data_IF_897105814556
#
_entry.id   IF_897105814556
#
_cell.length_a   1.000
_cell.length_b   1.000
_cell.length_c   1.000
_cell.angle_alpha   90.00
_cell.angle_beta   90.00
_cell.angle_gamma   90.00
#
_symmetry.space_group_name_H-M   'P 1'
#
loop_
_entity.id
_entity.type
_entity.pdbx_description
1 polymer ?
#
# COMPACT_ATOMS: atom_id res chain seq x y z
N UNK A 1 20.66 5.58 -16.17
CA UNK A 1 20.69 4.42 -14.72
C UNK A 1 19.74 5.25 -13.35
N UNK A 2 18.57 4.97 -13.10
CA UNK A 2 17.68 5.76 -12.11
C UNK A 2 18.40 5.72 -10.81
N UNK A 3 18.32 6.99 -10.43
CA UNK A 3 19.14 7.40 -9.57
C UNK A 3 17.95 7.36 -8.12
N UNK A 4 18.28 6.78 -7.29
CA UNK A 4 16.75 6.73 -6.16
C UNK A 4 17.01 8.10 -5.33
N UNK A 5 15.67 8.55 -5.14
CA UNK A 5 16.03 9.85 -4.29
C UNK A 5 16.44 9.12 -2.54
N UNK A 6 15.95 8.01 -2.06
CA UNK A 6 16.65 7.79 -0.88
C UNK A 6 16.56 6.02 -1.66
N UNK A 7 17.94 5.80 -0.77
CA UNK A 7 18.23 4.46 -0.61
C UNK A 7 18.49 4.01 0.99
N UNK A 8 17.92 3.08 1.73
CA UNK A 8 18.23 2.34 2.87
C UNK A 8 19.51 2.20 2.92
N UNK A 9 20.54 1.80 4.28
CA UNK A 9 21.89 1.22 3.83
C UNK A 9 21.58 -0.09 4.23
N UNK A 10 20.77 -1.06 4.68
CA UNK A 10 20.33 -2.08 4.24
C UNK A 10 19.64 -2.46 3.01
N UNK A 11 19.69 -2.03 2.13
CA UNK A 11 19.22 -1.47 0.59
C UNK A 11 18.15 -2.39 0.85
N UNK A 12 17.01 -2.05 1.98
CA UNK A 12 15.60 -3.28 1.50
C UNK A 12 14.71 -1.99 1.53
N UNK A 13 15.26 -0.84 1.58
CA UNK A 13 14.46 0.08 1.20
C UNK A 13 14.44 1.56 0.39
N UNK A 14 14.15 1.78 -0.73
CA UNK A 14 14.29 2.29 -1.74
C UNK A 14 12.53 3.07 -1.94
N UNK A 15 13.38 4.75 -2.59
CA UNK A 15 12.02 5.87 -3.04
C UNK A 15 12.79 6.13 -4.37
N UNK A 16 11.91 5.79 -5.31
CA UNK A 16 12.07 6.99 -6.97
C UNK A 16 11.11 7.90 -6.68
N UNK A 17 11.72 8.84 -6.89
CA UNK A 17 11.04 10.54 -7.43
C UNK A 17 10.52 10.51 -8.47
N UNK A 18 9.36 11.23 -8.96
CA UNK A 18 8.58 11.14 -10.70
C UNK A 18 7.50 10.53 -10.96
N UNK A 19 6.93 10.54 -12.00
CA UNK A 19 5.54 9.84 -12.48
C UNK A 19 6.01 8.22 -12.71
N UNK A 20 5.31 7.62 -11.99
CA UNK A 20 4.73 6.29 -11.94
C UNK A 20 5.35 5.58 -13.27
N UNK A 21 4.12 6.37 -14.08
CA UNK A 21 4.15 5.94 -15.74
C UNK A 21 5.56 5.80 -16.34
N UNK A 22 6.55 7.07 -15.80
CA UNK A 22 7.16 7.17 -16.44
C UNK A 22 8.84 6.42 -16.36
N UNK A 23 8.61 6.41 -15.01
CA UNK A 23 9.48 5.61 -13.86
C UNK A 23 9.37 3.89 -14.07
N UNK A 24 8.27 3.09 -13.91
CA UNK A 24 8.20 1.69 -14.47
C UNK A 24 8.89 1.40 -15.01
N UNK A 25 7.75 2.30 -16.71
CA UNK A 25 9.57 1.13 -18.05
C UNK A 25 10.80 1.46 -17.81
N UNK A 26 11.75 2.13 -16.92
CA UNK A 26 12.83 2.30 -17.14
C UNK A 26 13.77 1.19 -16.11
N UNK A 27 12.87 0.06 -15.20
CA UNK A 27 13.78 -0.61 -14.70
C UNK A 27 13.51 -2.35 -14.73
N UNK A 28 13.94 -3.20 -14.53
CA UNK A 28 13.35 -4.21 -14.99
C UNK A 28 12.82 -5.49 -13.45
N UNK A 29 13.45 -4.98 -12.62
CA UNK A 29 12.89 -5.73 -11.31
C UNK A 29 11.17 -5.96 -11.20
N UNK A 30 11.22 -7.46 -10.96
CA UNK A 30 9.44 -7.75 -10.54
C UNK A 30 9.70 -7.91 -9.22
N UNK A 31 7.93 -7.75 -8.69
CA UNK A 31 7.84 -7.97 -7.42
C UNK A 31 6.79 -8.56 -7.01
N UNK A 32 7.08 -9.50 -5.71
CA UNK A 32 5.87 -10.66 -5.04
C UNK A 32 4.84 -9.63 -4.88
N UNK A 33 4.24 -8.66 -4.79
CA UNK A 33 3.72 -8.01 -4.37
C UNK A 33 3.79 -6.49 -4.48
N UNK A 34 2.33 -6.15 -5.19
CA UNK A 34 2.04 -4.82 -5.19
C UNK A 34 0.79 -4.00 -3.89
N UNK A 35 1.23 -2.76 -3.58
CA UNK A 35 0.11 -2.36 -2.51
C UNK A 35 -0.20 -1.11 -3.53
N UNK A 36 -1.23 -0.56 -4.27
CA UNK A 36 -1.71 0.77 -4.43
C UNK A 36 -2.48 1.51 -3.77
N UNK A 37 -2.48 2.59 -3.14
CA UNK A 37 -3.46 3.59 -3.32
C UNK A 37 -3.34 5.13 -3.86
N UNK A 38 -3.95 4.85 -4.74
CA UNK A 38 -4.29 5.55 -6.33
C UNK A 38 -5.05 6.33 -6.18
N UNK A 39 -4.91 7.86 -6.41
CA UNK A 39 -5.73 9.26 -6.69
C UNK A 39 -7.16 8.67 -6.68
N UNK A 40 -8.09 9.23 -6.14
CA UNK A 40 -9.44 8.74 -5.94
C UNK A 40 -9.89 10.10 -7.12
N UNK A 41 -9.50 10.49 -7.16
CA UNK A 41 -10.22 12.29 -8.56
C UNK A 41 -11.32 12.96 -7.69
N UNK A 42 -10.95 13.37 -6.39
CA UNK A 42 -12.22 14.26 -5.16
C UNK A 42 -12.55 15.27 -5.53
N UNK A 43 -11.06 15.68 -6.28
CA UNK A 43 -10.90 17.40 -6.14
C UNK A 43 -11.79 18.44 -7.09
N UNK A 44 -13.20 18.40 -6.77
CA UNK A 44 -13.88 18.70 -7.51
C UNK A 44 -14.74 19.95 -6.96
N UNK A 45 -13.87 20.74 -6.24
CA UNK A 45 -14.47 21.96 -4.78
C UNK A 45 -15.10 21.93 -3.58
N UNK A 46 -15.49 20.64 -3.47
CA UNK A 46 -16.29 19.90 -2.46
C UNK A 46 -15.94 20.78 -1.36
N UNK A 47 -16.58 20.75 -0.15
CA UNK A 47 -16.53 21.29 1.16
C UNK A 47 -16.37 20.24 2.06
N UNK A 48 -15.23 20.34 2.74
CA UNK A 48 -15.11 19.03 4.10
C UNK A 48 -14.91 20.08 5.64
N UNK A 49 -14.78 19.14 6.81
CA UNK A 49 -14.42 19.74 8.04
C UNK A 49 -13.19 19.11 8.38
N UNK A 50 -11.92 19.92 8.90
CA UNK A 50 -11.00 19.44 10.05
C UNK A 50 -11.08 20.35 10.92
N UNK A 51 -10.95 19.77 12.03
CA UNK A 51 -10.55 20.55 13.56
C UNK A 51 -11.88 21.48 13.34
N UNK A 52 -12.91 21.46 13.08
CA UNK A 52 -14.00 22.07 13.02
C UNK A 52 -13.93 22.98 12.41
N UNK A 53 -13.22 22.97 11.28
CA UNK A 53 -13.10 24.60 10.16
C UNK A 53 -13.70 23.67 8.82
N UNK A 54 -14.05 24.79 7.98
CA UNK A 54 -14.75 24.25 6.57
C UNK A 54 -13.34 24.62 6.09
N UNK A 55 -12.79 23.34 5.32
CA UNK A 55 -11.51 23.18 4.57
C UNK A 55 -12.27 22.82 2.81
N UNK A 56 -11.39 22.48 1.82
CA UNK A 56 -11.82 22.10 0.32
C UNK A 56 -11.35 21.00 0.89
N UNK A 57 -12.31 19.89 -0.17
CA UNK A 57 -11.80 18.62 -0.27
C UNK A 57 -10.68 18.05 -1.34
N UNK A 58 -10.48 19.36 -2.30
CA UNK A 58 -9.49 19.52 -3.06
C UNK A 58 -7.99 18.64 -2.37
N UNK A 59 -7.35 17.73 -2.61
CA UNK A 59 -6.70 17.09 -2.37
C UNK A 59 -5.08 17.48 -2.94
N UNK A 60 -5.32 18.00 -4.19
CA UNK A 60 -4.39 18.12 -4.84
C UNK A 60 -4.53 18.07 -6.13
N UNK A 61 -3.97 18.93 -7.29
CA UNK A 61 -3.72 18.82 -8.89
C UNK A 61 -4.42 17.34 -9.10
N UNK A 62 -3.10 16.37 -8.90
CA UNK A 62 -3.40 14.74 -9.20
C UNK A 62 -4.56 13.89 -8.98
N UNK A 63 -5.76 14.91 -8.48
CA UNK A 63 -6.97 14.51 -7.64
C UNK A 63 -7.97 14.54 -8.31
N UNK A 64 -7.99 15.59 -9.55
CA UNK A 64 -8.92 16.56 -10.18
C UNK A 64 -9.80 15.31 -11.72
N UNK A 65 -10.99 14.90 -11.95
CA UNK A 65 -11.60 14.39 -12.60
C UNK A 65 -11.74 15.11 -14.01
N UNK A 66 -11.68 14.33 -15.45
CA UNK A 66 -11.59 14.99 -16.71
C UNK A 66 -13.13 14.01 -16.97
N UNK A 67 -13.61 12.75 -16.59
CA UNK A 67 -14.77 12.34 -16.65
C UNK A 67 -14.10 10.76 -16.82
N UNK A 68 -15.25 10.07 -16.78
CA UNK A 68 -15.76 8.48 -16.99
C UNK A 68 -14.41 7.97 -17.77
N UNK A 69 -14.20 8.03 -18.62
CA UNK A 69 -13.16 7.76 -19.79
C UNK A 69 -11.74 7.76 -18.87
N UNK A 70 -11.74 9.04 -19.16
CA UNK A 70 -10.36 9.52 -18.24
C UNK A 70 -9.94 8.89 -17.11
N UNK A 71 -10.56 8.41 -16.22
CA UNK A 71 -10.62 7.73 -14.89
C UNK A 71 -10.16 6.40 -15.29
N UNK A 72 -10.77 5.93 -16.46
CA UNK A 72 -10.55 4.50 -16.60
C UNK A 72 -8.88 4.22 -17.26
N UNK A 73 -9.14 5.38 -18.33
CA UNK A 73 -7.58 5.02 -19.16
C UNK A 73 -6.17 5.33 -18.26
N UNK A 74 -6.88 6.36 -17.59
CA UNK A 74 -5.70 6.63 -16.35
C UNK A 74 -5.41 5.23 -15.32
N UNK A 75 -6.26 4.51 -15.05
CA UNK A 75 -6.99 3.33 -14.48
C UNK A 75 -6.06 1.81 -14.99
N UNK A 76 -6.37 2.10 -16.48
CA UNK A 76 -5.86 0.99 -17.28
C UNK A 76 -4.21 1.31 -17.99
N UNK A 77 -3.68 2.63 -17.57
CA UNK A 77 -2.25 2.76 -17.77
C UNK A 77 -1.50 2.40 -17.05
N UNK A 78 -1.94 2.89 -15.24
CA UNK A 78 -1.00 2.65 -14.33
C UNK A 78 -1.48 0.97 -14.29
N UNK A 79 -1.90 0.01 -14.23
CA UNK A 79 -2.19 -1.15 -13.87
C UNK A 79 -1.49 -1.77 -14.67
N UNK A 80 -1.74 -1.44 -16.09
CA UNK A 80 -0.87 -2.44 -17.62
C UNK A 80 0.70 -2.50 -17.01
N UNK A 81 1.30 -1.29 -16.77
CA UNK A 81 2.76 -1.22 -16.30
C UNK A 81 2.85 -2.05 -14.74
N UNK A 82 2.52 -1.62 -13.68
CA UNK A 82 2.61 -2.64 -13.07
C UNK A 82 1.77 -3.93 -13.07
N UNK A 83 1.59 -4.48 -14.09
CA UNK A 83 1.11 -5.53 -14.11
C UNK A 83 2.18 -6.53 -14.65
N UNK A 84 2.98 -5.74 -15.31
CA UNK A 84 4.63 -6.30 -16.15
C UNK A 84 5.60 -6.06 -14.87
N UNK A 85 5.56 -5.33 -13.93
CA UNK A 85 6.51 -5.71 -12.48
C UNK A 85 6.23 -6.30 -11.93
N UNK A 86 5.11 -7.19 -12.38
CA UNK A 86 4.73 -8.37 -10.96
C UNK A 86 5.47 -9.39 -11.81
N UNK A 87 5.73 -10.00 -10.63
CA UNK A 87 5.89 -11.78 -10.86
C UNK A 87 4.89 -13.04 -11.34
N UNK A 88 5.05 -13.71 -12.18
CA UNK A 88 3.92 -14.64 -12.63
C UNK A 88 2.83 -14.98 -11.30
N UNK A 89 3.45 -15.50 -10.21
CA UNK A 89 2.46 -15.67 -8.90
C UNK A 89 2.19 -14.51 -8.04
N UNK A 90 2.80 -13.18 -8.19
CA UNK A 90 2.20 -11.91 -7.55
C UNK A 90 0.81 -11.86 -7.35
N UNK A 91 0.75 -11.15 -6.03
CA UNK A 91 -0.49 -10.27 -5.77
C UNK A 91 -0.52 -8.99 -5.61
N UNK A 92 -1.47 -8.39 -6.40
CA UNK A 92 -2.09 -6.96 -6.22
C UNK A 92 -2.81 -6.30 -4.92
N UNK A 93 -2.90 -5.41 -4.57
CA UNK A 93 -3.85 -5.28 -3.46
C UNK A 93 -4.14 -3.84 -3.97
N UNK A 94 -5.52 -3.47 -3.74
CA UNK A 94 -5.76 -1.74 -4.08
C UNK A 94 -6.99 -1.25 -3.41
N UNK A 95 -6.23 -0.31 -2.55
CA UNK A 95 -7.64 0.29 -2.08
C UNK A 95 -8.29 1.30 -2.49
N UNK A 96 -9.68 1.78 -2.18
CA UNK A 96 -10.42 2.74 -2.82
C UNK A 96 -11.75 2.86 -1.89
N UNK A 97 -12.32 4.07 -2.40
CA UNK A 97 -13.49 4.05 -1.89
C UNK A 97 -14.86 3.83 -3.15
N UNK A 98 -16.09 4.20 -2.81
CA UNK A 98 -17.00 4.24 -3.80
C UNK A 98 -16.42 4.97 -5.15
N UNK A 99 -16.24 5.93 -4.76
CA UNK A 99 -15.21 6.79 -6.13
C UNK A 99 -14.55 6.45 -7.27
N UNK A 100 -13.66 5.38 -6.93
CA UNK A 100 -12.90 4.67 -7.47
C UNK A 100 -12.55 3.46 -7.81
N UNK A 101 -13.07 2.24 -6.83
CA UNK A 101 -12.62 1.22 -6.48
C UNK A 101 -13.56 0.05 -7.86
N UNK A 102 -14.86 0.89 -8.44
CA UNK A 102 -15.94 0.43 -9.30
C UNK A 102 -14.65 0.33 -10.52
N UNK A 103 -14.19 1.48 -10.95
CA UNK A 103 -13.62 1.43 -12.23
C UNK A 103 -12.14 0.48 -12.23
N UNK A 104 -11.09 1.07 -10.72
CA UNK A 104 -10.25 -0.21 -10.87
C UNK A 104 -10.62 -1.65 -10.98
N UNK A 105 -11.51 -2.32 -10.25
CA UNK A 105 -12.19 -3.72 -10.74
C UNK A 105 -12.34 -3.95 -11.70
N UNK A 106 -13.52 -3.14 -12.95
CA UNK A 106 -13.37 -3.13 -13.94
C UNK A 106 -12.55 -3.37 -14.73
N UNK A 107 -11.02 -2.73 -14.77
CA UNK A 107 -9.83 -2.31 -15.69
C UNK A 107 -8.66 -3.61 -15.36
N UNK A 108 -8.95 -4.25 -14.19
CA UNK A 108 -8.20 -5.30 -13.39
C UNK A 108 -8.78 -6.54 -14.25
N UNK A 109 -9.97 -6.53 -14.25
CA UNK A 109 -10.75 -7.83 -14.93
C UNK A 109 -10.82 -7.95 -16.92
N UNK A 110 -10.56 -6.78 -17.28
CA UNK A 110 -9.58 -6.19 -18.70
C UNK A 110 -8.64 -6.97 -19.06
N UNK A 111 -7.41 -6.33 -18.35
CA UNK A 111 -6.02 -6.74 -18.17
C UNK A 111 -5.93 -8.25 -17.69
N UNK A 112 -6.93 -9.13 -17.75
CA UNK A 112 -7.03 -10.38 -17.03
C UNK A 112 -6.33 -10.64 -15.61
N UNK A 113 -6.51 -9.90 -14.83
CA UNK A 113 -6.15 -10.22 -13.22
C UNK A 113 -7.84 -11.42 -12.96
N UNK A 114 -6.88 -12.23 -11.88
CA UNK A 114 -8.34 -12.72 -11.22
C UNK A 114 -8.23 -11.83 -10.05
N UNK A 115 -9.36 -11.28 -9.45
CA UNK A 115 -10.00 -10.71 -8.80
C UNK A 115 -10.21 -12.25 -7.07
N UNK A 116 -9.49 -11.92 -6.25
CA UNK A 116 -9.82 -13.46 -5.18
C UNK A 116 -10.58 -13.07 -4.19
N UNK A 117 -10.60 -11.88 -3.55
CA UNK A 117 -11.69 -11.17 -2.49
C UNK A 117 -11.74 -9.59 -2.93
N UNK A 118 -13.02 -9.06 -2.15
CA UNK A 118 -13.07 -7.49 -1.77
C UNK A 118 -12.91 -7.58 0.02
N UNK A 119 -11.77 -6.86 -0.05
CA UNK A 119 -11.50 -6.56 2.09
C UNK A 119 -12.39 -5.52 2.20
N UNK A 120 -13.12 -5.31 3.20
CA UNK A 120 -14.03 -4.03 3.36
C UNK A 120 -13.20 -4.35 4.51
N UNK A 121 -12.61 -2.67 5.27
CA UNK A 121 -11.83 -2.55 6.57
C UNK A 121 -12.98 -1.76 6.96
N UNK A 122 -13.52 -2.26 8.17
CA UNK A 122 -14.02 -1.29 9.11
C UNK A 122 -13.50 -0.28 9.98
N UNK A 123 -13.33 0.98 10.09
CA UNK A 123 -12.78 1.22 10.79
C UNK A 123 -13.34 1.75 12.29
N UNK A 124 -12.56 1.38 13.35
CA UNK A 124 -12.83 1.13 14.68
C UNK A 124 -13.55 2.52 15.54
N UNK A 125 -13.02 3.58 14.70
CA UNK A 125 -13.04 5.32 15.14
C UNK A 125 -13.07 5.71 13.88
N UNK A 126 -14.08 5.70 12.75
CA UNK A 126 -14.26 6.94 11.86
C UNK A 126 -14.93 8.03 12.25
N UNK A 127 -14.49 9.32 11.08
CA UNK A 127 -14.66 10.42 11.43
C UNK A 127 -16.14 10.75 11.11
N UNK A 128 -16.85 11.60 12.08
CA UNK A 128 -18.56 11.98 12.12
C UNK A 128 -18.91 12.13 10.64
N UNK A 129 -19.79 12.12 9.81
CA UNK A 129 -20.47 12.45 8.84
C UNK A 129 -21.34 13.78 9.28
N UNK A 130 -20.89 14.72 8.92
CA UNK A 130 -21.28 16.39 9.59
C UNK A 130 -22.37 16.61 8.88
N UNK A 131 -22.86 16.32 7.49
CA UNK A 131 -23.64 16.85 6.65
C UNK A 131 -24.99 16.15 7.11
N UNK A 132 -25.19 15.09 7.72
CA UNK A 132 -26.45 14.51 7.88
C UNK A 132 -26.77 13.78 7.37
N UNK A 133 -26.63 14.13 5.92
CA UNK A 133 -27.18 13.39 4.77
C UNK A 133 -27.03 12.48 4.03
N UNK A 134 -25.80 11.74 4.78
CA UNK A 134 -25.31 10.18 3.92
C UNK A 134 -25.10 9.37 5.75
N UNK A 135 -24.72 7.94 5.49
CA UNK A 135 -24.03 7.26 6.64
C UNK A 135 -22.60 7.75 6.67
N UNK A 136 -22.12 7.36 7.69
CA UNK A 136 -21.26 7.63 8.07
C UNK A 136 -19.94 7.02 7.42
N UNK A 137 -18.85 7.31 6.39
CA UNK A 137 -17.93 6.78 5.96
C UNK A 137 -17.18 5.53 6.64
N UNK A 138 -17.28 5.26 7.34
CA UNK A 138 -16.69 4.03 8.33
C UNK A 138 -16.03 2.51 7.46
N UNK A 139 -16.34 2.57 6.58
CA UNK A 139 -15.39 1.94 5.72
C UNK A 139 -14.83 2.61 4.76
N UNK A 140 -13.70 1.79 4.22
CA UNK A 140 -12.93 1.20 2.77
C UNK A 140 -12.43 0.03 2.40
N UNK A 141 -12.60 0.28 0.84
CA UNK A 141 -12.87 -1.29 0.38
C UNK A 141 -11.14 -1.68 -0.35
N UNK A 142 -10.85 -2.47 -0.44
CA UNK A 142 -9.52 -2.60 -0.81
C UNK A 142 -9.76 -4.32 -1.84
N UNK A 143 -9.10 -4.08 -3.03
CA UNK A 143 -9.08 -5.55 -3.94
C UNK A 143 -8.07 -6.05 -3.69
N UNK A 144 -8.30 -7.43 -3.68
CA UNK A 144 -7.42 -8.31 -3.88
C UNK A 144 -7.21 -9.33 -4.97
N UNK A 145 -6.10 -8.95 -5.94
CA UNK A 145 -6.14 -10.31 -7.20
C UNK A 145 -4.94 -10.68 -7.41
N UNK A 146 -4.56 -11.62 -8.22
CA UNK A 146 -3.59 -12.27 -8.29
C UNK A 146 -3.15 -12.04 -10.16
N UNK A 147 -1.62 -11.82 -10.40
CA UNK A 147 -1.93 -11.38 -12.11
C UNK A 147 -2.28 -12.54 -12.50
N UNK A 148 -2.27 -13.58 -12.48
CA UNK A 148 -2.49 -14.67 -13.79
C UNK A 148 -3.38 -15.58 -13.36
N UNK A 149 -4.44 -15.78 -13.84
CA UNK A 149 -5.74 -16.95 -13.40
C UNK A 149 -5.39 -18.03 -13.08
N UNK A 150 -4.34 -18.78 -13.64
CA UNK A 150 -3.96 -20.07 -13.50
C UNK A 150 -2.41 -20.59 -12.86
N UNK A 151 -2.20 -19.52 -12.07
CA UNK A 151 -1.08 -19.19 -11.41
C UNK A 151 -1.44 -19.30 -9.77
N UNK A 152 -1.04 -20.37 -8.78
CA UNK A 152 -1.27 -20.45 -7.54
C UNK A 152 -0.85 -18.81 -7.01
N UNK A 153 -1.06 -18.33 -6.11
CA UNK A 153 -0.70 -16.89 -5.16
C UNK A 153 0.10 -17.92 -4.05
N UNK A 154 0.94 -16.92 -3.16
CA UNK A 154 0.78 -17.50 -1.67
C UNK A 154 -0.19 -16.94 -1.28
N UNK A 155 -0.74 -17.64 -0.20
CA UNK A 155 -1.80 -17.13 1.08
C UNK A 155 -1.50 -17.78 2.54
N UNK A 156 -0.81 -17.31 3.07
CA UNK A 156 -0.72 -17.38 4.22
C UNK A 156 -1.83 -17.58 5.32
N UNK A 157 -2.91 -18.30 4.97
CA UNK A 157 -4.20 -19.69 5.56
C UNK A 157 -3.58 -19.93 7.00
N UNK A 158 -2.54 -20.03 7.48
CA UNK A 158 -2.12 -20.53 8.53
C UNK A 158 -2.07 -19.52 9.82
N UNK A 159 -1.54 -18.43 9.16
CA UNK A 159 -1.50 -17.26 10.15
C UNK A 159 -2.74 -16.23 9.63
N UNK A 160 -3.55 -16.07 9.20
CA UNK A 160 -4.79 -15.64 8.88
C UNK A 160 -5.62 -16.35 9.50
N UNK A 161 -5.51 -18.01 10.19
CA UNK A 161 -6.57 -18.39 11.06
C UNK A 161 -6.26 -18.03 12.20
N UNK A 162 -5.06 -18.15 12.60
CA UNK A 162 -4.44 -17.97 13.87
C UNK A 162 -5.11 -16.20 14.61
N UNK A 163 -4.76 -15.24 13.68
CA UNK A 163 -5.50 -14.29 13.73
C UNK A 163 -6.74 -13.58 14.14
N UNK A 164 -7.00 -15.22 13.93
CA UNK A 164 -8.75 -14.55 13.92
C UNK A 164 -9.58 -15.46 14.43
N UNK A 165 -8.59 -16.60 15.83
CA UNK A 165 -8.44 -16.97 16.78
C UNK A 165 -9.19 -18.16 16.24
N UNK A 166 -8.61 -18.77 15.19
CA UNK A 166 -8.15 -20.33 15.10
C UNK A 166 -9.54 -20.69 14.19
N UNK A 167 -10.58 -19.36 13.49
CA UNK A 167 -11.25 -19.32 12.42
C UNK A 167 -10.51 -18.81 11.63
N UNK A 168 -10.66 -19.57 10.20
CA UNK A 168 -10.77 -18.94 8.11
C UNK A 168 -11.43 -17.25 8.76
N UNK A 169 -10.28 -16.62 8.32
CA UNK A 169 -9.94 -15.00 8.47
C UNK A 169 -11.50 -14.72 7.55
N UNK A 170 -12.28 -13.62 7.82
CA UNK A 170 -13.07 -13.19 7.21
C UNK A 170 -12.80 -11.90 6.30
N UNK A 171 -13.83 -11.48 5.38
CA UNK A 171 -13.06 -10.29 4.45
C UNK A 171 -13.58 -9.25 5.31
N UNK A 172 -14.10 -8.98 6.10
CA UNK A 172 -14.66 -7.79 7.03
C UNK A 172 -13.75 -7.56 7.87
N UNK A 173 -12.82 -6.08 7.67
CA UNK A 173 -11.66 -6.38 9.20
C UNK A 173 -11.82 -5.05 9.59
N UNK A 174 -12.26 -5.46 11.18
CA UNK A 174 -12.46 -4.54 11.79
C UNK A 174 -10.80 -3.69 12.41
N UNK A 175 -10.23 -2.57 11.85
CA UNK A 175 -9.03 -2.33 12.38
C UNK A 175 -9.00 -0.43 12.83
N UNK A 176 -8.30 0.07 13.43
CA UNK A 176 -8.38 1.25 13.76
C UNK A 176 -7.95 1.89 12.74
N UNK A 177 -7.96 2.96 12.51
CA UNK A 177 -8.01 4.47 11.72
C UNK A 177 -6.40 4.81 12.19
N UNK A 178 -5.69 5.50 11.44
CA UNK A 178 -4.44 5.89 12.21
C UNK A 178 -4.36 6.94 13.14
N UNK A 179 -3.38 6.40 13.98
CA UNK A 179 -3.19 7.05 15.51
C UNK A 179 -2.29 8.35 15.36
N UNK A 180 -2.15 8.93 15.82
CA UNK A 180 -1.43 9.77 16.25
C UNK A 180 0.49 9.63 16.17
N UNK A 181 0.43 8.79 16.63
CA UNK A 181 1.81 8.17 16.89
C UNK A 181 2.43 7.65 15.39
N UNK A 182 1.62 7.33 14.47
CA UNK A 182 2.24 7.26 13.06
C UNK A 182 2.48 8.09 12.38
N UNK A 183 2.39 9.70 12.41
CA UNK A 183 2.53 10.84 12.14
C UNK A 183 3.71 11.68 12.85
N UNK A 184 4.48 10.94 13.31
CA UNK A 184 5.69 11.29 14.86
C UNK A 184 6.48 12.41 13.24
N UNK A 185 6.38 11.91 12.27
CA UNK A 185 7.50 12.60 10.69
C UNK A 185 6.96 13.48 9.80
N UNK A 186 5.70 13.65 9.97
CA UNK A 186 4.81 14.76 9.18
C UNK A 186 3.49 13.65 9.32
N UNK A 187 2.78 15.06 8.13
CA UNK A 187 1.47 14.76 7.87
C UNK A 187 1.49 14.64 6.20
N UNK A 188 0.64 13.32 6.16
CA UNK A 188 0.03 12.76 4.88
C UNK A 188 -1.49 13.24 4.72
N UNK A 189 -2.21 13.47 4.49
CA UNK A 189 -3.56 13.56 4.42
C UNK A 189 -4.53 12.44 4.27
N UNK A 190 -3.99 11.40 3.47
CA UNK A 190 -4.57 10.05 3.47
C UNK A 190 -3.89 8.92 3.86
N UNK A 191 -2.59 9.32 4.71
CA UNK A 191 -1.88 7.86 5.41
C UNK A 191 -2.77 6.80 6.01
N UNK A 192 -2.66 5.79 5.28
CA UNK A 192 -2.76 4.49 6.08
C UNK A 192 -2.48 4.20 7.15
N UNK A 193 -3.27 3.22 7.81
CA UNK A 193 -2.57 2.78 8.94
C UNK A 193 -1.75 1.81 9.13
N UNK A 194 -0.80 1.15 9.34
CA UNK A 194 -0.07 0.14 9.66
C UNK A 194 -0.66 -1.13 9.70
N UNK A 195 -1.50 -1.48 10.68
CA UNK A 195 -2.11 -2.50 10.85
C UNK A 195 -2.72 -2.87 9.97
N UNK A 196 -3.64 -2.14 8.90
CA UNK A 196 -3.96 -2.98 7.40
C UNK A 196 -3.08 -2.93 6.83
N UNK A 197 -2.31 -2.59 6.19
CA UNK A 197 -0.60 -2.66 5.68
C UNK A 197 -0.61 -3.99 6.09
N UNK A 198 0.25 -4.41 7.38
CA UNK A 198 0.94 -5.26 7.67
C UNK A 198 -0.31 -6.26 7.62
N UNK A 199 -1.28 -6.50 8.13
CA UNK A 199 -2.06 -8.02 7.60
C UNK A 199 -2.11 -8.01 6.06
N UNK A 200 -2.27 -6.82 5.36
CA UNK A 200 -1.83 -6.95 3.82
C UNK A 200 -0.74 -8.13 3.22
N UNK A 201 0.72 -7.29 4.25
CA UNK A 201 1.47 -8.05 3.62
C UNK A 201 2.17 -9.29 4.32
N UNK A 202 1.26 -9.66 5.22
CA UNK A 202 1.71 -11.38 6.39
C UNK A 202 0.71 -12.13 5.62
N UNK A 203 -0.38 -11.68 4.99
CA UNK A 203 -1.37 -12.35 4.61
C UNK A 203 -1.27 -13.01 2.86
N UNK A 204 -0.17 -12.17 1.97
CA UNK A 204 -0.15 -12.60 0.73
C UNK A 204 1.23 -12.69 0.31
N UNK A 205 2.50 -12.35 1.07
CA UNK A 205 3.86 -12.40 0.95
C UNK A 205 5.01 -13.30 1.93
N UNK A 206 6.11 -13.93 1.24
CA UNK A 206 6.85 -15.07 2.07
C UNK A 206 7.95 -13.93 2.81
N UNK A 207 8.86 -14.39 3.85
CA UNK A 207 10.34 -13.31 4.46
C UNK A 207 10.78 -12.92 2.97
N UNK A 208 11.36 -11.52 2.94
CA UNK A 208 12.44 -11.06 2.20
C UNK A 208 11.63 -10.68 0.87
N UNK A 209 10.05 -10.69 0.82
CA UNK A 209 9.55 -10.66 -0.70
C UNK A 209 9.99 -8.98 -0.94
N UNK A 210 9.84 -9.02 -2.31
CA UNK A 210 10.10 -7.28 -2.83
C UNK A 210 8.43 -6.98 -3.10
N UNK A 211 8.07 -5.86 -2.57
CA UNK A 211 6.57 -5.15 -2.69
C UNK A 211 7.39 -3.54 -3.10
N UNK A 212 6.03 -3.38 -4.28
CA UNK A 212 5.74 -2.44 -4.84
C UNK A 212 5.20 -1.59 -4.54
N UNK A 213 5.05 -0.14 -3.93
CA UNK A 213 4.01 0.95 -3.92
C UNK A 213 4.06 2.25 -5.22
N UNK A 214 3.32 1.73 -6.00
CA UNK A 214 3.28 3.06 -7.24
C UNK A 214 3.00 4.27 -6.66
N UNK A 215 2.88 4.33 -5.75
CA UNK A 215 1.85 5.44 -4.94
C UNK A 215 1.88 5.97 -3.17
N UNK A 216 3.12 5.59 -3.10
CA UNK A 216 3.95 5.73 -2.16
C UNK A 216 3.24 6.76 -1.10
N UNK A 217 3.56 8.15 -1.22
CA UNK A 217 2.80 9.16 0.24
C UNK A 217 3.91 8.54 0.62
N UNK A 218 3.27 8.97 1.73
CA UNK A 218 3.92 8.64 2.96
C UNK A 218 4.78 6.96 3.70
N UNK A 219 4.71 6.66 2.63
CA UNK A 219 5.21 5.25 2.75
C UNK A 219 5.07 4.19 3.55
N UNK A 220 3.65 4.21 4.28
CA UNK A 220 3.13 3.17 4.88
C UNK A 220 3.14 1.62 4.66
N UNK A 221 3.21 1.49 3.37
CA UNK A 221 3.26 -0.21 2.69
C UNK A 221 4.95 -0.59 3.04
N UNK A 222 5.80 0.53 2.51
CA UNK A 222 7.69 0.48 3.05
C UNK A 222 7.42 0.25 4.49
N UNK A 223 7.06 1.15 5.08
CA UNK A 223 7.57 0.96 6.73
C UNK A 223 6.57 -0.84 7.07
N UNK A 224 5.00 -0.56 6.74
CA UNK A 224 5.13 -1.97 7.20
C UNK A 224 5.80 -3.07 7.04
N UNK A 225 6.21 -2.88 5.52
CA UNK A 225 7.16 -4.16 4.86
C UNK A 225 8.14 -4.47 5.83
N UNK A 226 9.44 -3.20 5.89
CA UNK A 226 10.23 -3.14 6.70
C UNK A 226 9.81 -3.85 8.19
N UNK A 227 8.50 -3.49 8.78
CA UNK A 227 8.82 -4.06 10.32
C UNK A 227 8.52 -5.41 10.19
N UNK A 228 7.66 -6.02 9.20
CA UNK A 228 7.49 -7.50 8.80
C UNK A 228 8.43 -8.13 7.70
N UNK A 229 10.01 -7.49 7.89
CA UNK A 229 11.38 -8.43 7.31
C UNK A 229 10.89 -8.41 5.94
N UNK A 230 10.59 -7.64 5.27
CA UNK A 230 9.87 -7.64 3.76
C UNK A 230 10.84 -6.55 3.19
N UNK A 231 11.13 -6.29 2.21
CA UNK A 231 11.76 -5.17 1.12
C UNK A 231 10.78 -4.31 0.34
N UNK A 232 11.12 -3.23 -0.05
CA UNK A 232 10.29 -2.01 -0.45
C UNK A 232 10.53 -1.37 -1.90
N UNK A 233 9.92 -0.91 -2.95
CA UNK A 233 10.27 -0.07 -3.44
C UNK A 233 9.10 1.10 -3.80
N UNK A 234 8.78 2.14 -3.34
CA UNK A 234 8.20 3.19 -3.60
C UNK A 234 7.82 4.21 -4.75
N UNK A 235 7.00 4.69 -5.05
CA UNK A 235 6.99 5.60 -6.33
C UNK A 235 6.09 6.72 -5.59
N UNK A 236 7.22 8.23 -5.88
CA UNK A 236 5.65 9.49 -5.65
C UNK A 236 6.35 10.25 -6.56
N UNK A 237 5.23 11.32 -7.34
CA UNK A 237 5.84 12.51 -7.72
C UNK A 237 6.13 13.62 -6.57
N UNK A 238 5.32 13.58 -5.21
CA UNK A 238 5.32 14.75 -4.50
C UNK A 238 7.13 14.51 -3.48
N UNK A 239 7.89 15.64 -3.89
CA UNK A 239 9.13 15.26 -2.71
C UNK A 239 9.00 15.71 -1.80
N UNK A 240 7.86 16.39 -1.14
CA UNK A 240 7.33 16.53 0.27
C UNK A 240 7.42 15.02 1.00
N UNK A 241 6.34 14.58 0.05
CA UNK A 241 5.73 12.95 1.00
C UNK A 241 6.94 11.70 1.10
N UNK A 242 7.81 12.26 0.00
CA UNK A 242 9.38 11.17 -0.11
C UNK A 242 10.30 11.62 0.96
N UNK A 243 10.07 13.14 1.72
CA UNK A 243 10.96 13.68 2.68
C UNK A 243 10.16 12.66 3.93
N UNK A 244 8.98 12.71 3.97
CA UNK A 244 8.04 12.13 5.04
C UNK A 244 8.33 10.75 5.57
N UNK A 245 8.67 10.18 4.03
CA UNK A 245 8.75 8.45 3.61
C UNK A 245 10.13 8.50 4.17
N UNK A 246 11.27 8.98 4.13
CA UNK A 246 12.97 8.64 4.19
C UNK A 246 12.86 9.09 5.83
N UNK A 247 12.42 10.01 5.93
CA UNK A 247 12.27 10.02 7.64
C UNK A 247 11.51 9.07 8.76
N UNK A 248 10.40 8.68 7.85
CA UNK A 248 9.65 7.06 8.58
C UNK A 248 10.67 6.22 8.68
N UNK A 249 11.59 5.79 7.65
CA UNK A 249 12.37 4.97 7.73
C UNK A 249 13.09 4.76 8.40
N UNK A 250 14.16 6.25 8.16
CA UNK A 250 15.35 6.46 9.35
C UNK A 250 14.77 6.02 10.52
N UNK A 251 13.52 6.86 11.16
CA UNK A 251 12.97 6.62 12.75
C UNK A 251 12.91 4.88 13.06
N UNK A 252 12.30 3.90 12.25
CA UNK A 252 12.36 2.70 12.30
C UNK A 252 13.73 1.58 12.13
N UNK A 253 15.09 2.46 11.55
CA UNK A 253 15.72 2.07 11.82
C UNK A 253 16.86 2.23 13.46
N UNK A 254 16.04 2.85 14.21
CA UNK A 254 16.07 2.87 15.79
C UNK A 254 15.55 1.23 16.10
N UNK A 255 15.82 0.36 16.82
CA UNK A 255 15.67 -0.97 17.18
C UNK A 255 14.66 -0.99 18.44
N UNK A 256 14.63 0.31 19.11
CA UNK A 256 13.91 0.54 20.00
C UNK A 256 12.02 0.93 19.65
N UNK A 257 12.56 1.93 18.42
CA UNK A 257 11.34 2.47 18.40
C UNK A 257 10.71 1.29 17.24
N UNK A 258 11.37 0.79 16.24
CA UNK A 258 10.70 -0.54 15.68
C UNK A 258 10.20 -1.34 16.21
N UNK A 259 10.53 -2.08 17.72
CA UNK A 259 10.23 -2.81 18.55
C UNK A 259 8.62 -2.08 19.06
N UNK A 260 8.58 -0.26 19.46
CA UNK A 260 7.96 -0.24 20.01
C UNK A 260 6.49 -0.11 18.63
N UNK A 261 6.87 0.16 17.60
CA UNK A 261 5.91 0.26 16.10
C UNK A 261 5.34 -1.11 16.27
N UNK A 262 5.84 -2.13 16.50
CA UNK A 262 5.45 -3.82 16.56
C UNK A 262 4.11 -3.71 17.39
N UNK A 263 4.81 -3.32 18.92
CA UNK A 263 4.02 -3.44 20.26
C UNK A 263 2.66 -2.73 19.83
N UNK A 264 2.58 -1.45 18.94
CA UNK A 264 1.27 -0.55 19.16
C UNK A 264 0.49 -1.00 17.79
N UNK A 265 1.09 -1.34 16.96
CA UNK A 265 0.14 -2.01 15.72
C UNK A 265 -1.16 -3.05 15.97
N UNK A 266 -1.68 -2.39 16.66
CA UNK A 266 -3.36 -2.99 16.23
C UNK A 266 -3.61 -4.60 15.23
N UNK A 267 -4.51 -5.09 15.58
CA UNK A 267 -5.07 -6.67 14.61
C UNK A 267 -4.16 -7.83 15.06
N UNK A 268 -3.64 -7.98 15.70
CA UNK A 268 -3.03 -9.08 16.60
C UNK A 268 -3.75 -9.34 17.70
N UNK A 269 -3.27 -10.68 18.31
CA UNK A 269 -3.97 -10.84 19.49
C UNK A 269 -3.67 -10.44 20.70
N UNK A 270 -2.21 -10.19 21.04
CA UNK A 270 -1.45 -9.76 21.96
C UNK A 270 -0.15 -8.38 21.22
N UNK A 271 0.71 -8.09 22.23
CA UNK A 271 1.58 -6.77 21.88
C UNK A 271 2.96 -7.79 21.23
N UNK A 272 3.22 -8.99 21.27
CA UNK A 272 4.33 -10.20 20.85
C UNK A 272 4.35 -10.96 19.77
N UNK A 273 2.75 -10.90 19.55
CA UNK A 273 2.22 -12.23 18.85
C UNK A 273 3.21 -11.58 17.06
N UNK A 274 3.19 -10.43 16.24
CA UNK A 274 3.94 -10.02 15.57
C UNK A 274 5.27 -10.49 15.77
N UNK A 275 5.73 -10.02 16.77
CA UNK A 275 7.39 -10.28 17.03
C UNK A 275 7.66 -11.93 16.88
N UNK A 276 6.76 -12.10 17.76
CA UNK A 276 6.91 -13.94 18.10
C UNK A 276 7.18 -14.68 16.37
N UNK A 277 5.74 -14.63 15.68
CA UNK A 277 5.80 -14.44 13.97
C UNK A 277 6.77 -14.44 13.05
N UNK A 278 7.69 -12.97 13.17
CA UNK A 278 8.51 -12.87 12.33
C UNK A 278 9.69 -13.89 12.79
N UNK A 279 10.13 -13.89 14.30
CA UNK A 279 10.96 -14.93 14.55
C UNK A 279 11.04 -16.12 13.89
N UNK A 280 9.70 -16.85 13.84
CA UNK A 280 9.21 -18.37 13.46
C UNK A 280 9.68 -18.69 11.71
N UNK A 281 9.42 -17.34 11.14
CA UNK A 281 9.89 -17.06 9.90
C UNK A 281 11.02 -17.83 9.34
N UNK A 282 10.81 -18.55 8.28
CA UNK A 282 12.24 -19.54 7.51
C UNK A 282 13.08 -18.34 7.39
N UNK A 283 14.34 -18.53 7.85
CA UNK A 283 15.82 -17.17 7.53
C UNK A 283 15.82 -17.86 6.09
N UNK A 284 15.96 -16.87 5.09
CA UNK A 284 16.26 -17.02 3.63
C UNK A 284 17.24 -16.12 3.33
N UNK A 285 17.98 -16.59 2.68
CA UNK A 285 19.37 -15.81 2.55
C UNK A 285 18.77 -15.44 0.55
N UNK A 286 18.78 -13.77 0.45
CA UNK A 286 18.52 -12.96 -0.60
C UNK A 286 19.35 -12.38 -1.02
N UNK A 287 20.42 -12.63 -1.90
CA UNK A 287 21.80 -11.90 -2.40
C UNK A 287 21.18 -10.69 -3.49
N UNK A 288 20.27 -10.90 -3.82
CA UNK A 288 19.84 -9.87 -5.11
C UNK A 288 19.76 -8.29 -4.78
N UNK A 289 20.62 -7.08 -4.36
CA UNK A 289 20.36 -5.74 -4.88
C UNK A 289 19.25 -5.79 -6.03
N UNK A 290 17.93 -4.38 -5.78
CA UNK A 290 17.79 -3.87 -6.48
C UNK A 290 18.23 -3.24 -7.59
N UNK A 291 18.38 -3.83 -8.98
CA UNK A 291 18.88 -3.52 -9.98
C UNK A 291 18.14 -2.34 -11.20
N UNK A 292 18.53 -1.33 -11.18
CA UNK A 292 17.55 0.00 -11.39
C UNK A 292 18.51 0.58 -12.74
N UNK A 293 19.25 -0.59 -13.46
CA UNK A 293 19.74 -0.60 -14.81
C UNK A 293 18.34 -0.18 -15.49
N UNK A 294 18.62 1.18 -16.45
CA UNK A 294 18.28 1.49 -17.83
C UNK A 294 18.23 -0.02 -18.56
N UNK A 295 16.82 -0.20 -19.37
CA UNK A 295 16.78 -0.54 -20.57
C UNK A 295 17.51 0.36 -21.89
N UNK A 296 18.34 -0.12 -22.05
CA UNK A 296 19.04 0.00 -23.47
C UNK A 296 17.77 0.67 -24.17
N UNK A 297 17.21 1.80 -25.20
CA UNK A 297 16.52 2.06 -25.92
C UNK A 297 16.75 1.21 -27.05
N UNK A 298 16.20 -0.16 -27.66
CA UNK A 298 16.60 -0.56 -28.71
C UNK A 298 16.14 0.14 -30.00
N UNK A 299 17.03 0.84 -30.52
CA UNK A 299 16.80 2.18 -32.10
C UNK A 299 16.25 0.86 -32.75
#
# INVERSE_FOLDING_TARGET
MIVPYFKSDDKNFYLLHGDTMELLPKFEHKFDMVFADPPYFLSNNGLSIQNGKIVSVNKGKWDKSEGFEFINDFNRKWLSLVREKMKGDATIWISGTMHNIFSVGQILTELGFKILNIVTWEKTNPPPNFSCRYFTYSTEQIIWARKTEKVPHYFNYKLMKQLNGNKQMKDVWKLPAIAPWEKSCGKHPTQKPLSVLTRLILASTKPNAWILDPFAGSSTTGIAANLANRRFLGIDQEEEFLTISKNRKLEIENPKISVTYRQKMGGFNDEKELELFLVEEPRTEYKNELKLENKRAIG
#
